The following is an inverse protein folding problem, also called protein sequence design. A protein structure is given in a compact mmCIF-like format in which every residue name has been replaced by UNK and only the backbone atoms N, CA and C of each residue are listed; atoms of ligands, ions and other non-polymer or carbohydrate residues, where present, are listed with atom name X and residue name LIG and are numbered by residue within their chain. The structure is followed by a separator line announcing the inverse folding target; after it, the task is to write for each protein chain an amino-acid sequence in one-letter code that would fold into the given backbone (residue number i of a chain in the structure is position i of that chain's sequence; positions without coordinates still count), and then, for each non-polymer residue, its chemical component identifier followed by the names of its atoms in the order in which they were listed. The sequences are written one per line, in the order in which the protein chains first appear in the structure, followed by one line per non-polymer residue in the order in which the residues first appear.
data_IF_339656147602
#
_entry.id   IF_339656147602
#
_cell.length_a   1.000
_cell.length_b   1.000
_cell.length_c   1.000
_cell.angle_alpha   90.00
_cell.angle_beta   90.00
_cell.angle_gamma   90.00
#
_symmetry.space_group_name_H-M   'P 1'
#
loop_
_entity.id
_entity.type
_entity.pdbx_description
1 polymer ?
#
# COMPACT_ATOMS: atom_id res chain seq x y z
N UNK A 1 36.17 -7.07 38.20
CA UNK A 1 34.98 -7.63 38.13
C UNK A 1 34.11 -6.42 37.05
N UNK A 2 32.85 -6.96 36.37
CA UNK A 2 32.27 -6.87 35.90
C UNK A 2 32.30 -5.96 34.40
N UNK A 3 32.22 -6.79 33.39
CA UNK A 3 31.29 -6.02 32.18
C UNK A 3 30.63 -6.84 31.27
N UNK A 4 29.34 -6.68 31.00
CA UNK A 4 28.67 -7.79 30.44
C UNK A 4 28.52 -7.26 29.23
N UNK A 5 28.71 -8.43 27.83
CA UNK A 5 28.58 -7.94 27.03
C UNK A 5 27.79 -9.28 26.10
N UNK A 6 26.34 -9.51 26.26
CA UNK A 6 25.47 -11.00 25.37
C UNK A 6 24.94 -9.91 24.30
N UNK A 7 25.36 -10.55 23.26
CA UNK A 7 24.54 -10.61 21.71
C UNK A 7 24.02 -11.70 21.50
N UNK A 8 22.59 -11.42 21.40
CA UNK A 8 21.68 -12.02 21.66
C UNK A 8 20.97 -12.92 20.37
N UNK A 9 21.37 -13.95 20.03
CA UNK A 9 20.24 -15.36 18.75
C UNK A 9 19.39 -14.35 18.41
N UNK A 10 19.25 -14.03 17.18
CA UNK A 10 18.20 -13.99 16.32
C UNK A 10 16.94 -14.92 15.77
N UNK A 11 16.28 -15.19 17.09
CA UNK A 11 15.57 -16.61 15.78
C UNK A 11 14.60 -15.83 14.86
N UNK A 12 14.78 -16.47 13.67
CA UNK A 12 13.93 -15.96 12.41
C UNK A 12 13.04 -17.08 12.60
N UNK A 13 11.54 -16.66 12.51
CA UNK A 13 10.66 -17.11 13.13
C UNK A 13 9.33 -16.15 11.67
N UNK A 14 9.26 -16.29 10.96
CA UNK A 14 8.41 -15.80 9.50
C UNK A 14 7.46 -16.03 9.92
N UNK A 15 6.86 -15.17 10.87
CA UNK A 15 5.41 -14.65 10.83
C UNK A 15 5.15 -13.79 9.87
N UNK A 16 3.98 -14.19 9.06
CA UNK A 16 3.45 -13.56 7.93
C UNK A 16 2.93 -12.07 9.03
N UNK A 17 3.03 -11.04 8.73
CA UNK A 17 3.09 -9.47 9.28
C UNK A 17 2.39 -9.06 7.71
N UNK A 18 0.94 -8.90 8.07
CA UNK A 18 0.17 -7.92 6.91
C UNK A 18 0.98 -6.84 6.93
N UNK A 19 1.94 -6.41 5.96
CA UNK A 19 2.30 -5.00 6.34
C UNK A 19 1.18 -3.89 5.95
N UNK A 20 0.77 -3.28 6.86
CA UNK A 20 0.00 -1.82 7.20
C UNK A 20 0.82 -0.74 7.10
N UNK A 21 2.43 -1.26 7.26
CA UNK A 21 3.26 0.58 7.33
C UNK A 21 3.76 0.80 5.45
N UNK A 22 3.05 0.50 5.08
CA UNK A 22 3.71 0.46 3.42
C UNK A 22 2.59 1.77 2.81
N UNK A 23 1.63 2.03 3.46
CA UNK A 23 0.88 2.99 3.23
C UNK A 23 0.73 4.34 3.05
N UNK A 24 1.30 4.42 4.55
CA UNK A 24 1.74 6.05 4.92
C UNK A 24 2.95 6.69 4.59
N UNK A 25 3.85 5.78 4.05
CA UNK A 25 5.27 6.21 3.02
C UNK A 25 5.02 6.67 1.74
N UNK A 26 4.34 5.56 1.08
CA UNK A 26 3.72 6.02 -0.84
C UNK A 26 3.14 7.81 -0.36
N UNK A 27 2.62 7.99 0.27
CA UNK A 27 1.78 9.40 0.23
C UNK A 27 2.71 10.56 0.37
N UNK A 28 3.66 10.29 0.80
CA UNK A 28 4.67 11.66 1.01
C UNK A 28 5.60 11.43 0.08
N UNK A 29 6.07 10.31 -1.25
CA UNK A 29 6.81 10.31 -1.99
C UNK A 29 6.18 10.57 -3.08
N UNK A 30 5.01 10.11 -3.16
CA UNK A 30 4.06 10.48 -4.41
C UNK A 30 3.56 11.66 -4.72
N UNK A 31 3.20 12.20 -3.54
CA UNK A 31 2.40 13.77 -3.56
C UNK A 31 3.85 14.75 -4.43
N UNK A 32 5.32 14.49 -3.93
CA UNK A 32 6.43 15.23 -3.81
C UNK A 32 6.57 14.92 -5.89
N UNK A 33 6.46 14.06 -5.96
CA UNK A 33 6.61 13.44 -7.86
C UNK A 33 5.30 14.42 -8.38
N UNK A 34 4.25 14.36 -8.21
CA UNK A 34 3.40 14.70 -9.18
C UNK A 34 3.18 16.40 -8.50
N UNK A 35 3.64 17.05 -7.73
CA UNK A 35 4.14 18.35 -8.23
C UNK A 35 4.82 18.91 -8.65
N UNK A 36 6.44 17.76 -8.96
CA UNK A 36 6.97 18.42 -9.88
C UNK A 36 7.07 18.44 -11.10
N UNK A 37 6.00 17.74 -11.90
CA UNK A 37 5.37 17.99 -13.14
C UNK A 37 4.59 18.32 -13.98
N UNK A 38 3.91 19.31 -13.09
CA UNK A 38 2.99 20.02 -13.42
C UNK A 38 3.74 21.81 -13.33
N UNK A 39 4.56 21.99 -13.56
CA UNK A 39 5.46 23.35 -13.28
C UNK A 39 5.55 23.98 -14.74
N UNK A 40 4.67 23.73 -15.79
CA UNK A 40 4.43 24.67 -16.69
C UNK A 40 3.15 25.06 -17.41
N UNK A 41 2.65 26.31 -17.48
CA UNK A 41 1.47 27.04 -17.82
C UNK A 41 0.22 27.46 -17.08
N UNK A 42 -0.54 28.62 -17.21
CA UNK A 42 -1.36 28.92 -16.06
C UNK A 42 -2.69 27.97 -16.91
N UNK A 43 -3.30 27.03 -15.28
CA UNK A 43 -4.34 26.50 -16.00
C UNK A 43 -5.57 28.22 -16.32
N UNK A 44 -6.42 28.02 -16.78
CA UNK A 44 -7.62 29.29 -17.48
C UNK A 44 -7.92 29.44 -15.50
N UNK A 45 -8.40 30.40 -15.70
CA UNK A 45 -8.85 31.00 -14.09
C UNK A 45 -10.46 30.10 -13.90
N UNK A 46 -11.41 29.69 -15.08
CA UNK A 46 -12.60 29.01 -15.03
C UNK A 46 -12.44 27.53 -14.67
N UNK A 47 -11.01 26.88 -15.13
CA UNK A 47 -11.49 25.45 -14.65
C UNK A 47 -10.69 25.36 -13.18
N UNK A 48 -10.12 26.40 -12.88
CA UNK A 48 -9.48 26.02 -11.25
C UNK A 48 -11.16 26.36 -10.12
N UNK A 49 -11.82 27.06 -11.29
CA UNK A 49 -13.17 27.17 -9.96
C UNK A 49 -14.15 26.62 -10.44
N UNK A 50 -14.41 26.09 -11.89
CA UNK A 50 -15.20 24.53 -11.97
C UNK A 50 -14.66 23.79 -10.65
N UNK A 51 -13.31 23.25 -10.48
CA UNK A 51 -12.69 21.86 -10.02
C UNK A 51 -12.94 22.20 -8.62
N UNK A 52 -12.98 23.70 -7.93
CA UNK A 52 -13.35 23.99 -6.91
C UNK A 52 -14.62 23.46 -6.42
N UNK A 53 -15.56 23.85 -7.36
CA UNK A 53 -17.18 23.60 -6.87
C UNK A 53 -17.35 22.20 -7.44
N UNK A 54 -16.49 21.40 -7.77
CA UNK A 54 -17.30 20.57 -8.49
C UNK A 54 -16.47 18.85 -7.91
N UNK A 55 -14.85 19.37 -7.90
CA UNK A 55 -14.46 18.38 -7.31
C UNK A 55 -14.42 17.43 -6.06
N UNK A 56 -13.46 16.06 -5.69
CA UNK A 56 -13.69 15.34 -4.57
C UNK A 56 -12.57 15.04 -4.25
N UNK A 57 -12.18 14.73 -3.12
CA UNK A 57 -11.02 14.07 -2.90
C UNK A 57 -9.93 14.19 -3.20
N UNK A 58 -8.80 13.74 -3.71
CA UNK A 58 -7.39 14.10 -4.04
C UNK A 58 -7.62 15.15 -4.72
N UNK A 59 -8.15 15.37 -5.84
CA UNK A 59 -8.31 16.88 -6.66
C UNK A 59 -8.97 17.17 -6.10
N UNK A 60 -9.71 17.17 -5.12
CA UNK A 60 -10.60 18.88 -4.56
C UNK A 60 -9.49 19.17 -3.58
N UNK A 61 -8.57 18.66 -3.07
CA UNK A 61 -7.44 18.94 -2.11
C UNK A 61 -6.22 19.50 -3.30
N UNK A 62 -5.83 19.19 -4.28
CA UNK A 62 -5.06 19.45 -5.55
C UNK A 62 -5.79 20.51 -5.54
N UNK A 63 -6.83 21.36 -6.06
CA UNK A 63 -7.35 22.77 -6.62
C UNK A 63 -7.60 23.76 -4.80
N UNK A 64 -7.27 23.48 -3.96
CA UNK A 64 -7.51 24.22 -3.49
C UNK A 64 -5.72 24.58 -2.85
N UNK A 65 -4.89 23.48 -3.12
CA UNK A 65 -3.46 24.13 -2.89
C UNK A 65 -3.18 25.25 -4.19
N UNK A 66 -3.87 24.68 -5.14
CA UNK A 66 -2.75 25.59 -6.52
C UNK A 66 -4.11 26.95 -6.14
N UNK A 67 -4.75 26.91 -5.61
CA UNK A 67 -5.49 28.08 -5.00
C UNK A 67 -4.64 29.27 -4.56
N UNK A 68 -4.20 28.59 -3.09
CA UNK A 68 -3.21 29.21 -2.52
C UNK A 68 -1.71 29.46 -2.74
N UNK A 69 -1.37 28.65 -3.45
CA UNK A 69 -0.26 28.56 -3.88
C UNK A 69 -0.27 29.80 -5.21
N UNK A 70 -1.21 29.88 -6.21
CA UNK A 70 -1.46 31.10 -7.21
C UNK A 70 -1.20 31.93 -6.61
N UNK A 71 -2.43 32.82 -5.44
CA UNK A 71 -2.72 34.01 -4.81
C UNK A 71 -1.56 34.29 -4.12
N UNK A 72 -0.87 33.41 -3.24
CA UNK A 72 0.79 33.95 -2.58
C UNK A 72 1.42 33.92 -3.70
N UNK A 73 1.99 33.74 -4.92
CA UNK A 73 2.68 34.28 -5.84
C UNK A 73 2.55 35.55 -6.34
N UNK A 74 1.25 35.39 -6.26
CA UNK A 74 0.87 36.95 -6.75
C UNK A 74 0.50 37.89 -5.64
N UNK A 75 0.90 38.00 -4.40
CA UNK A 75 0.53 38.43 -3.24
C UNK A 75 -0.75 39.07 -3.07
N UNK A 76 -1.81 38.63 -3.84
CA UNK A 76 -3.54 39.62 -3.49
C UNK A 76 -4.43 38.02 -2.78
N UNK A 77 -4.00 37.27 -2.33
CA UNK A 77 -5.29 36.30 -1.91
C UNK A 77 -6.11 36.91 -0.99
N UNK A 78 -6.53 37.89 -0.91
CA UNK A 78 -7.79 38.29 -0.08
C UNK A 78 -8.53 38.71 -1.83
N UNK A 79 -8.10 39.35 -2.39
CA UNK A 79 -8.44 39.68 -3.48
C UNK A 79 -9.30 38.72 -4.40
N UNK A 80 -8.49 37.51 -4.44
CA UNK A 80 -8.72 36.16 -4.90
C UNK A 80 -9.77 35.74 -4.79
N UNK A 81 -9.82 35.66 -3.01
CA UNK A 81 -10.67 34.68 -2.59
C UNK A 81 -12.07 35.81 -2.22
N UNK A 82 -11.96 36.90 -2.41
CA UNK A 82 -13.29 37.76 -2.64
C UNK A 82 -13.82 37.48 -4.11
N UNK A 83 -13.14 37.45 -5.19
CA UNK A 83 -13.72 37.47 -6.60
C UNK A 83 -14.24 35.96 -6.42
N UNK A 84 -14.00 34.91 -5.92
CA UNK A 84 -14.60 33.45 -6.43
C UNK A 84 -15.21 33.22 -5.35
N UNK A 85 -15.88 33.98 -4.61
CA UNK A 85 -16.79 33.94 -3.19
C UNK A 85 -17.99 33.60 -3.79
N UNK A 86 -18.31 34.03 -4.79
CA UNK A 86 -19.76 33.98 -5.42
C UNK A 86 -19.86 32.86 -6.32
N UNK A 87 -18.61 32.75 -7.01
CA UNK A 87 -18.58 31.58 -8.00
C UNK A 87 -18.56 30.49 -7.86
N UNK A 88 -18.43 30.15 -6.40
CA UNK A 88 -18.28 28.59 -6.30
C UNK A 88 -19.36 28.52 -4.96
N UNK A 89 -19.70 27.28 -4.48
CA UNK A 89 -20.96 26.79 -3.25
C UNK A 89 -20.43 27.60 -2.07
N UNK A 90 -20.89 27.99 -1.26
CA UNK A 90 -20.93 29.05 -0.01
C UNK A 90 -20.26 27.41 1.04
N UNK A 91 -20.22 26.23 0.94
CA UNK A 91 -19.50 24.94 1.71
C UNK A 91 -18.10 24.97 1.29
N UNK A 92 -17.85 25.41 -0.16
CA UNK A 92 -16.81 25.21 -0.36
C UNK A 92 -15.69 25.99 -0.68
N UNK A 93 -16.09 27.14 -0.21
CA UNK A 93 -15.69 28.72 -0.42
C UNK A 93 -15.53 28.88 1.40
N UNK A 94 -16.35 28.47 2.50
CA UNK A 94 -15.72 28.02 3.97
C UNK A 94 -14.88 26.70 3.84
N UNK A 95 -14.90 26.17 3.38
CA UNK A 95 -13.45 24.82 2.84
C UNK A 95 -12.45 25.77 2.96
N UNK A 96 -12.35 26.30 1.59
CA UNK A 96 -11.44 27.03 1.26
C UNK A 96 -10.66 27.77 1.81
N UNK A 97 -11.17 28.83 2.59
CA UNK A 97 -11.12 29.48 3.55
C UNK A 97 -10.20 29.00 4.99
N UNK A 98 -10.41 28.19 5.36
CA UNK A 98 -10.42 27.52 6.74
C UNK A 98 -9.51 26.18 6.41
N UNK A 99 -9.37 26.28 4.88
CA UNK A 99 -8.09 24.94 5.18
C UNK A 99 -7.50 24.32 5.65
N UNK A 100 -5.98 25.52 5.61
CA UNK A 100 -4.57 25.76 6.14
C UNK A 100 -5.22 24.93 7.88
N UNK A 101 -5.76 26.19 8.60
CA UNK A 101 -6.06 25.53 9.99
C UNK A 101 -6.60 24.33 10.29
N UNK A 102 -7.60 23.92 9.40
CA UNK A 102 -8.05 22.86 9.49
C UNK A 102 -6.92 21.64 9.24
N UNK A 103 -6.29 21.68 8.18
CA UNK A 103 -5.35 20.78 7.77
C UNK A 103 -4.07 20.52 8.33
N UNK A 104 -3.94 22.10 9.24
CA UNK A 104 -3.14 21.57 10.63
C UNK A 104 -3.62 20.92 11.90
N UNK A 105 -4.82 21.33 12.32
CA UNK A 105 -5.35 20.80 13.43
C UNK A 105 -5.31 18.86 12.81
N UNK A 106 -6.15 18.66 11.45
CA UNK A 106 -6.12 16.97 11.02
C UNK A 106 -4.70 16.95 11.31
N UNK A 107 -3.73 17.36 10.97
CA UNK A 107 -2.05 16.39 11.27
C UNK A 107 -1.65 16.29 12.42
N UNK A 108 -2.39 17.44 13.30
CA UNK A 108 -2.38 16.92 14.78
C UNK A 108 -2.69 15.43 15.52
N UNK A 109 -4.27 15.56 14.88
CA UNK A 109 -5.05 14.02 15.18
C UNK A 109 -4.54 13.11 14.52
N UNK A 110 -3.90 13.34 13.71
CA UNK A 110 -3.34 11.96 12.89
C UNK A 110 -2.25 11.70 13.63
N UNK A 111 -1.49 12.20 13.60
CA UNK A 111 0.34 12.36 14.33
C UNK A 111 -0.16 11.65 16.23
N UNK A 112 -1.49 12.19 16.57
CA UNK A 112 -2.14 11.61 17.88
C UNK A 112 -3.05 10.24 17.91
N UNK A 113 -3.60 9.26 16.84
CA UNK A 113 -4.19 8.56 16.62
C UNK A 113 -3.33 7.42 16.70
N UNK A 114 -3.56 6.49 17.75
CA UNK A 114 -2.93 5.37 18.08
C UNK A 114 -4.38 4.21 17.72
N UNK A 115 -3.61 3.19 16.94
CA UNK A 115 -4.96 2.21 17.31
C UNK A 115 -4.45 0.86 17.67
N UNK A 116 -5.47 0.53 18.64
CA UNK A 116 -5.12 -1.20 19.31
C UNK A 116 -4.63 -2.30 18.61
N UNK A 117 -3.81 -2.74 19.01
CA UNK A 117 -3.43 -3.91 17.76
C UNK A 117 -4.22 -4.94 17.86
N UNK A 118 -5.38 -4.69 18.50
CA UNK A 118 -6.37 -6.07 18.59
C UNK A 118 -7.69 -5.50 17.77
N UNK A 119 -7.88 -4.12 17.74
CA UNK A 119 -9.15 -3.51 17.02
C UNK A 119 -9.54 -4.18 15.88
N UNK A 120 -10.65 -4.10 15.71
CA UNK A 120 -11.16 -5.19 13.93
C UNK A 120 -10.84 -4.08 13.69
N UNK A 121 -10.37 -4.24 12.05
CA UNK A 121 -10.37 -2.86 10.53
C UNK A 121 -11.77 -1.59 10.78
N UNK A 122 -12.75 -2.61 11.44
CA UNK A 122 -14.23 -2.06 10.84
C UNK A 122 -14.00 -0.38 12.05
N UNK A 123 -13.85 -1.15 13.06
CA UNK A 123 -13.61 -0.14 14.75
C UNK A 123 -12.69 1.47 13.90
N UNK A 124 -10.98 0.75 13.64
CA UNK A 124 -10.32 1.65 13.07
C UNK A 124 -10.66 2.46 12.10
N UNK A 125 -11.54 2.10 10.52
CA UNK A 125 -12.00 2.85 10.02
C UNK A 125 -12.84 3.88 10.97
N UNK A 126 -14.10 3.50 11.52
CA UNK A 126 -15.04 4.20 12.08
C UNK A 126 -14.59 5.37 12.84
N UNK A 127 -13.52 5.02 13.97
CA UNK A 127 -12.67 5.86 14.74
C UNK A 127 -11.90 7.25 13.45
N UNK A 128 -11.22 6.66 12.40
CA UNK A 128 -10.52 7.69 11.53
C UNK A 128 -11.48 8.70 11.05
N UNK A 129 -12.51 7.86 10.80
CA UNK A 129 -14.09 8.64 9.84
C UNK A 129 -14.51 10.00 10.93
N UNK A 130 -14.58 9.41 12.01
CA UNK A 130 -15.06 10.19 13.29
C UNK A 130 -14.12 11.40 13.26
N UNK A 131 -12.62 11.11 14.05
CA UNK A 131 -12.01 12.49 13.70
C UNK A 131 -11.95 13.01 12.40
N UNK A 132 -12.26 12.66 11.47
CA UNK A 132 -12.00 13.72 10.24
C UNK A 132 -13.66 14.44 10.36
N UNK A 133 -14.43 13.90 10.83
CA UNK A 133 -15.52 15.00 11.03
C UNK A 133 -15.71 15.77 12.28
N UNK A 134 -14.57 15.06 13.14
CA UNK A 134 -14.47 16.41 14.09
C UNK A 134 -13.54 17.36 13.80
N UNK A 135 -12.59 17.44 12.76
CA UNK A 135 -11.91 18.64 11.81
C UNK A 135 -12.85 19.21 11.15
N UNK A 136 -13.01 18.50 10.02
CA UNK A 136 -13.71 18.86 8.82
C UNK A 136 -15.46 19.14 9.02
N UNK A 137 -16.19 18.09 9.78
CA UNK A 137 -17.48 18.24 10.06
C UNK A 137 -18.30 17.55 8.55
N UNK A 138 -19.31 18.37 7.82
CA UNK A 138 -19.46 17.94 6.76
C UNK A 138 -18.66 17.81 5.53
N UNK A 139 -17.77 18.60 5.27
CA UNK A 139 -16.65 18.50 4.46
C UNK A 139 -15.44 17.38 4.80
N UNK A 140 -15.58 16.53 5.38
CA UNK A 140 -15.01 15.29 5.57
C UNK A 140 -15.35 14.42 4.54
N UNK A 141 -16.41 14.03 4.11
CA UNK A 141 -16.54 12.86 3.25
C UNK A 141 -15.83 13.53 1.42
N UNK A 142 -16.35 14.90 1.30
CA UNK A 142 -15.86 15.60 0.48
C UNK A 142 -14.10 15.53 0.49
N UNK A 143 -13.45 15.97 1.17
CA UNK A 143 -11.94 15.71 1.27
C UNK A 143 -11.21 14.36 1.22
N UNK A 144 -11.61 13.72 2.02
CA UNK A 144 -11.66 12.25 1.87
C UNK A 144 -12.52 11.42 1.01
N UNK A 145 -12.80 11.45 0.14
CA UNK A 145 -13.96 10.46 -0.92
C UNK A 145 -12.84 9.61 -1.00
N UNK A 146 -12.25 9.51 -1.83
CA UNK A 146 -11.11 8.61 -2.43
C UNK A 146 -10.90 7.77 -1.83
N UNK A 147 -10.42 8.39 0.00
CA UNK A 147 -9.96 7.42 0.88
C UNK A 147 -10.63 7.09 1.89
N UNK A 148 -11.67 7.49 1.83
CA UNK A 148 -12.83 6.73 2.38
C UNK A 148 -14.23 5.60 1.06
N UNK A 149 -13.83 5.67 0.16
CA UNK A 149 -14.18 4.48 -0.93
C UNK A 149 -13.20 3.44 -0.82
N UNK A 150 -11.44 4.00 -0.65
CA UNK A 150 -10.94 2.70 -0.23
C UNK A 150 -11.09 1.89 0.82
N UNK A 151 -11.82 2.65 1.93
CA UNK A 151 -11.76 2.24 3.30
C UNK A 151 -13.09 1.06 3.20
N UNK A 152 -14.43 1.75 2.86
CA UNK A 152 -15.44 0.80 2.52
C UNK A 152 -15.61 -0.05 1.56
N UNK A 153 -14.66 0.46 0.70
CA UNK A 153 -14.64 -1.08 -0.30
C UNK A 153 -14.15 -2.17 0.16
N UNK A 154 -12.68 -1.79 1.00
CA UNK A 154 -11.92 -2.74 2.20
C UNK A 154 -12.60 -3.38 2.66
N UNK A 155 -13.57 -2.82 3.69
CA UNK A 155 -14.82 -3.28 4.70
C UNK A 155 -15.52 -4.68 4.32
N UNK A 156 -16.50 -4.39 3.30
CA UNK A 156 -17.24 -4.88 2.33
C UNK A 156 -16.59 -6.28 1.79
N UNK A 157 -15.09 -5.75 1.47
CA UNK A 157 -14.02 -7.22 0.26
C UNK A 157 -14.17 -8.15 1.52
N UNK A 158 -13.64 -7.92 2.95
CA UNK A 158 -13.28 -8.69 3.76
C UNK A 158 -14.78 -9.70 4.33
N UNK A 159 -15.74 -9.38 3.45
CA UNK A 159 -16.79 -9.73 4.27
C UNK A 159 -16.93 -11.39 3.05
N UNK A 160 -16.20 -11.39 2.10
CA UNK A 160 -15.94 -12.24 0.73
C UNK A 160 -14.65 -13.08 1.89
N UNK A 161 -13.51 -13.15 2.50
CA UNK A 161 -13.25 -13.95 3.70
C UNK A 161 -14.02 -14.71 4.16
N UNK A 162 -15.13 -14.72 4.31
CA UNK A 162 -16.20 -15.51 5.12
C UNK A 162 -16.64 -16.31 4.25
N UNK A 163 -16.61 -15.84 3.00
CA UNK A 163 -17.83 -16.72 1.95
C UNK A 163 -17.12 -18.06 1.62
N UNK A 164 -18.26 -18.72 1.52
CA UNK A 164 -18.08 -20.37 1.04
C UNK A 164 -17.42 -20.74 -0.61
N UNK A 165 -16.66 -20.98 -1.06
CA UNK A 165 -16.29 -21.55 -2.51
C UNK A 165 -17.48 -21.17 -3.67
N UNK A 166 -18.95 -21.75 -2.90
CA UNK A 166 -20.11 -21.42 -3.58
C UNK A 166 -20.23 -20.25 -4.12
N UNK A 167 -20.72 -19.53 -2.78
CA UNK A 167 -21.00 -17.92 -3.04
C UNK A 167 -20.11 -16.68 -3.42
N UNK A 168 -18.46 -17.38 -3.01
CA UNK A 168 -17.16 -16.22 -3.39
C UNK A 168 -17.63 -15.42 -5.05
N UNK A 169 -18.56 -16.17 -5.88
CA UNK A 169 -18.01 -15.80 -7.29
C UNK A 169 -19.69 -14.40 -7.66
N UNK A 170 -20.41 -15.15 -7.12
CA UNK A 170 -21.66 -14.15 -6.44
C UNK A 170 -21.41 -13.16 -5.72
N UNK A 171 -20.81 -13.05 -4.61
CA UNK A 171 -20.35 -12.08 -3.96
C UNK A 171 -19.84 -11.08 -4.65
N UNK A 172 -18.49 -12.02 -4.83
CA UNK A 172 -17.28 -11.01 -5.76
C UNK A 172 -18.02 -9.82 -6.98
N UNK A 173 -18.78 -10.37 -7.43
CA UNK A 173 -19.67 -10.00 -8.82
C UNK A 173 -20.77 -8.93 -8.30
N UNK A 174 -21.17 -9.08 -7.56
CA UNK A 174 -21.95 -8.12 -6.44
C UNK A 174 -21.21 -6.55 -6.21
N UNK A 175 -19.61 -6.97 -5.40
CA UNK A 175 -18.67 -6.52 -4.61
C UNK A 175 -18.54 -5.37 -6.05
N UNK A 176 -17.63 -5.72 -6.87
CA UNK A 176 -17.76 -5.09 -8.54
C UNK A 176 -18.90 -4.17 -8.84
N UNK A 177 -20.39 -5.00 -9.06
CA UNK A 177 -21.00 -3.89 -9.51
C UNK A 177 -21.46 -3.01 -8.36
N UNK A 178 -21.46 -2.88 -7.00
CA UNK A 178 -21.91 -1.71 -6.41
C UNK A 178 -20.88 -0.70 -6.08
N UNK A 179 -19.46 -1.34 -6.83
CA UNK A 179 -18.30 -0.21 -6.52
C UNK A 179 -18.08 0.15 -8.26
N UNK A 180 -18.80 0.06 -8.97
CA UNK A 180 -18.79 0.23 -10.63
C UNK A 180 -17.87 1.72 -10.96
N UNK A 181 -18.26 2.51 -10.23
CA UNK A 181 -18.63 3.86 -10.39
C UNK A 181 -17.30 4.82 -10.00
N UNK A 182 -16.59 3.67 -8.75
CA UNK A 182 -15.49 4.01 -8.33
C UNK A 182 -14.24 3.44 -8.55
N UNK A 183 -14.23 2.42 -9.65
CA UNK A 183 -13.25 1.71 -10.26
C UNK A 183 -12.04 2.45 -10.64
N UNK A 184 -12.18 3.69 -10.59
CA UNK A 184 -10.65 4.69 -10.76
C UNK A 184 -10.08 4.50 -9.53
N UNK A 185 -10.92 5.10 -8.76
CA UNK A 185 -10.56 5.60 -7.22
C UNK A 185 -9.93 4.16 -6.52
N UNK A 186 -10.74 3.40 -6.89
CA UNK A 186 -10.46 1.93 -6.29
C UNK A 186 -8.98 1.51 -6.83
N UNK A 187 -8.85 1.41 -8.22
CA UNK A 187 -7.47 0.77 -8.81
C UNK A 187 -8.14 -0.42 -9.70
N UNK A 188 -8.99 -0.60 -9.95
CA UNK A 188 -9.88 -1.63 -10.19
C UNK A 188 -10.35 -1.54 -12.15
N UNK A 189 -10.29 -0.72 -12.57
CA UNK A 189 -10.44 -0.05 -14.54
C UNK A 189 -10.54 -1.39 -14.95
N UNK A 190 -8.96 -1.85 -14.46
CA UNK A 190 -8.66 -2.87 -15.93
C UNK A 190 -9.22 -4.33 -15.35
N UNK A 191 -9.22 -5.32 -16.22
CA UNK A 191 -9.82 -6.67 -15.99
C UNK A 191 -8.69 -7.36 -15.13
N UNK A 192 -7.27 -7.03 -14.90
CA UNK A 192 -6.24 -7.96 -14.13
C UNK A 192 -6.34 -7.56 -13.10
N UNK A 193 -6.60 -6.03 -12.57
CA UNK A 193 -6.56 -5.85 -11.52
C UNK A 193 -7.85 -6.44 -10.95
N UNK A 194 -9.04 -6.74 -11.42
CA UNK A 194 -10.30 -6.77 -10.95
C UNK A 194 -9.94 -8.56 -10.25
N UNK A 195 -9.11 -8.99 -11.59
CA UNK A 195 -8.92 -10.51 -10.90
C UNK A 195 -7.78 -10.69 -10.14
N UNK A 196 -6.72 -9.82 -9.72
CA UNK A 196 -5.65 -10.17 -8.85
C UNK A 196 -6.65 -9.97 -7.49
N UNK A 197 -7.04 -8.69 -7.97
CA UNK A 197 -7.95 -7.80 -6.41
C UNK A 197 -9.30 -9.74 -5.67
N UNK A 198 -9.62 -10.01 -6.95
CA UNK A 198 -10.66 -11.47 -6.41
C UNK A 198 -9.80 -12.70 -6.20
N UNK A 199 -8.71 -12.79 -6.96
CA UNK A 199 -7.18 -14.04 -5.89
C UNK A 199 -6.96 -13.74 -4.57
N UNK A 200 -6.89 -12.39 -4.43
CA UNK A 200 -6.51 -12.34 -3.08
C UNK A 200 -7.64 -12.36 -1.97
N UNK A 201 -8.10 -12.00 -2.54
CA UNK A 201 -9.44 -12.06 -1.13
C UNK A 201 -10.43 -13.77 -1.40
N UNK A 202 -9.93 -14.70 -2.26
CA UNK A 202 -10.04 -15.79 -1.33
C UNK A 202 -9.61 -16.54 0.02
N UNK A 203 -10.85 -16.68 0.62
CA UNK A 203 -10.52 -17.06 2.33
C UNK A 203 -9.27 -18.35 1.93
N UNK A 204 -8.36 -18.02 3.03
CA UNK A 204 -7.39 -19.34 3.65
C UNK A 204 -7.93 -21.00 4.25
N UNK A 205 -9.47 -20.33 4.31
CA UNK A 205 -10.06 -21.57 4.65
C UNK A 205 -10.70 -22.86 3.44
N UNK A 206 -10.83 -22.34 2.33
CA UNK A 206 -11.39 -23.04 1.14
C UNK A 206 -10.41 -23.72 0.80
N UNK A 207 -10.59 -24.93 0.48
CA UNK A 207 -9.90 -26.37 0.33
C UNK A 207 -9.26 -26.17 -1.05
N UNK A 208 -7.83 -26.46 -1.20
CA UNK A 208 -7.25 -26.34 -1.97
C UNK A 208 -7.72 -26.19 -3.84
N UNK A 209 -8.46 -27.89 -3.51
CA UNK A 209 -9.59 -28.07 -5.00
C UNK A 209 -9.81 -26.86 -5.61
N UNK A 210 -11.02 -26.65 -4.43
CA UNK A 210 -12.28 -25.56 -4.77
C UNK A 210 -11.52 -24.26 -5.00
N UNK A 211 -10.05 -24.09 -4.37
CA UNK A 211 -9.75 -22.93 -4.25
C UNK A 211 -8.82 -22.76 -5.71
N UNK A 212 -8.13 -24.38 -6.69
CA UNK A 212 -7.99 -24.10 -7.64
C UNK A 212 -9.58 -23.67 -8.97
N UNK A 213 -10.44 -24.36 -8.53
CA UNK A 213 -11.71 -24.42 -9.58
C UNK A 213 -11.78 -22.47 -9.35
N UNK A 214 -11.61 -21.99 -8.17
CA UNK A 214 -12.04 -20.72 -8.32
C UNK A 214 -11.35 -19.67 -9.18
N UNK A 215 -10.08 -19.79 -8.61
CA UNK A 215 -9.05 -19.69 -9.84
C UNK A 215 -9.10 -19.28 -11.29
N UNK A 216 -9.34 -20.56 -11.33
CA UNK A 216 -10.48 -20.88 -12.80
C UNK A 216 -11.21 -19.98 -13.76
N UNK A 217 -11.90 -20.15 -12.77
CA UNK A 217 -13.30 -19.46 -12.98
C UNK A 217 -13.02 -17.79 -13.09
N UNK A 218 -12.47 -17.26 -12.02
CA UNK A 218 -12.08 -16.05 -12.51
C UNK A 218 -11.09 -15.67 -13.40
N UNK A 219 -9.90 -16.38 -13.74
CA UNK A 219 -9.08 -16.50 -15.05
C UNK A 219 -10.56 -16.26 -16.08
N UNK A 220 -11.03 -17.24 -16.37
CA UNK A 220 -11.85 -16.97 -17.26
C UNK A 220 -12.87 -16.17 -17.71
N UNK A 221 -13.38 -15.07 -16.49
CA UNK A 221 -14.07 -14.36 -16.23
C UNK A 221 -13.80 -12.63 -16.61
N UNK A 222 -11.93 -12.77 -16.41
CA UNK A 222 -11.31 -11.78 -16.03
C UNK A 222 -10.47 -11.61 -17.39
N UNK A 223 -9.59 -12.31 -17.47
CA UNK A 223 -8.30 -12.75 -18.29
C UNK A 223 -8.61 -13.01 -19.49
N UNK A 224 -8.14 -12.31 -20.64
CA UNK A 224 -7.81 -13.06 -22.07
C UNK A 224 -6.45 -13.91 -22.20
N UNK A 225 -6.47 -14.99 -23.23
CA UNK A 225 -5.35 -16.33 -23.09
C UNK A 225 -4.20 -15.45 -22.98
N UNK A 226 -3.89 -14.12 -23.32
CA UNK A 226 -2.16 -14.13 -22.83
C UNK A 226 -2.20 -13.65 -21.79
N UNK A 227 -3.03 -13.24 -20.60
CA UNK A 227 -3.00 -12.87 -19.37
C UNK A 227 -2.88 -14.42 -18.95
N UNK A 228 -3.77 -15.13 -19.46
CA UNK A 228 -4.07 -16.22 -18.54
C UNK A 228 -2.05 -17.56 -18.66
N UNK A 229 -1.71 -16.62 -19.65
CA UNK A 229 -0.36 -17.42 -19.97
C UNK A 229 0.71 -16.67 -19.48
N UNK A 230 0.67 -15.54 -19.31
CA UNK A 230 1.66 -14.59 -18.42
C UNK A 230 1.21 -15.10 -16.77
N UNK A 231 0.09 -14.59 -16.24
CA UNK A 231 0.13 -15.84 -14.99
C UNK A 231 0.18 -16.98 -14.75
N UNK A 232 0.29 -17.87 -15.41
CA UNK A 232 1.05 -18.92 -15.31
C UNK A 232 2.36 -18.86 -15.40
N UNK A 233 3.13 -18.59 -16.24
CA UNK A 233 4.46 -18.33 -16.48
C UNK A 233 5.01 -17.90 -14.66
N UNK A 234 4.46 -16.72 -14.62
CA UNK A 234 4.81 -15.77 -13.34
C UNK A 234 4.55 -16.89 -12.17
N UNK A 235 3.62 -17.78 -12.02
CA UNK A 235 3.58 -18.43 -11.08
C UNK A 235 4.54 -19.52 -10.87
N UNK A 236 5.09 -20.48 -12.19
CA UNK A 236 5.94 -21.18 -12.26
C UNK A 236 7.41 -20.39 -12.03
N UNK A 237 7.73 -19.62 -12.12
CA UNK A 237 8.82 -18.77 -11.82
C UNK A 237 9.13 -18.32 -10.38
N UNK A 238 7.88 -17.41 -9.71
CA UNK A 238 7.74 -17.97 -8.60
C UNK A 238 8.24 -18.82 -7.46
N UNK A 239 7.89 -20.00 -8.22
CA UNK A 239 7.77 -21.56 -7.29
C UNK A 239 9.32 -22.38 -7.82
N UNK A 240 10.08 -21.74 -8.79
CA UNK A 240 11.08 -22.30 -9.13
C UNK A 240 12.05 -20.92 -8.02
N UNK A 241 12.03 -20.04 -8.68
CA UNK A 241 12.64 -19.19 -7.50
C UNK A 241 12.47 -19.67 -5.58
N UNK A 242 11.41 -20.43 -5.28
CA UNK A 242 11.33 -20.64 -3.85
C UNK A 242 12.28 -21.66 -3.51
N UNK A 243 11.65 -22.45 -5.02
CA UNK A 243 12.90 -23.83 -4.62
C UNK A 243 14.36 -23.76 -5.03
N UNK A 244 14.77 -22.35 -5.44
CA UNK A 244 16.01 -21.85 -5.68
C UNK A 244 16.71 -21.41 -4.41
N UNK A 245 15.98 -21.06 -3.76
CA UNK A 245 15.98 -19.98 -2.20
C UNK A 245 15.92 -21.10 -0.97
N UNK A 246 15.58 -22.37 -1.37
CA UNK A 246 15.47 -23.60 -0.60
C UNK A 246 16.86 -24.30 -0.88
N UNK A 247 17.12 -24.64 -1.67
CA UNK A 247 18.41 -25.40 -1.68
C UNK A 247 19.23 -24.39 -1.86
N UNK A 248 19.58 -23.07 -1.71
CA UNK A 248 20.79 -21.96 -1.69
C UNK A 248 20.40 -22.23 -0.12
N UNK A 249 19.56 -22.00 0.75
CA UNK A 249 19.88 -21.99 2.28
C UNK A 249 20.45 -23.24 2.21
N UNK A 250 20.01 -24.52 2.39
CA UNK A 250 20.24 -25.87 2.39
C UNK A 250 21.45 -26.08 2.23
N UNK A 251 22.30 -25.45 1.16
CA UNK A 251 23.89 -25.92 0.80
C UNK A 251 24.38 -24.54 1.51
N UNK A 252 24.10 -24.10 1.79
CA UNK A 252 24.67 -22.82 2.47
C UNK A 252 25.22 -23.36 4.23
N UNK A 253 24.01 -23.84 4.91
CA UNK A 253 23.98 -24.25 5.85
C UNK A 253 24.88 -26.09 6.33
N UNK A 254 24.99 -26.56 4.91
CA UNK A 254 26.07 -27.89 5.06
C UNK A 254 27.31 -26.81 4.85
N UNK A 255 27.38 -25.97 3.93
CA UNK A 255 28.83 -25.41 3.56
C UNK A 255 29.34 -24.77 5.50
N UNK A 256 28.43 -24.29 6.41
CA UNK A 256 28.72 -23.30 7.79
C UNK A 256 29.35 -24.49 8.48
N UNK A 257 28.58 -25.73 8.35
CA UNK A 257 28.74 -26.29 8.95
C UNK A 257 30.26 -27.29 9.18
N UNK A 258 30.33 -27.31 7.52
CA UNK A 258 31.60 -28.30 7.12
C UNK A 258 32.77 -27.27 7.56
N UNK A 259 32.94 -25.90 7.48
CA UNK A 259 33.61 -24.74 7.69
C UNK A 259 33.81 -24.94 9.55
N UNK A 260 32.90 -25.32 10.23
CA UNK A 260 32.87 -25.30 12.05
C UNK A 260 33.55 -26.31 12.30
N UNK A 261 33.25 -27.61 11.35
CA UNK A 261 33.81 -29.04 11.90
C UNK A 261 35.78 -28.78 11.21
N UNK A 262 35.95 -28.00 10.20
CA UNK A 262 37.14 -27.45 10.11
C UNK A 262 37.62 -26.81 10.97
N UNK A 263 37.67 -25.76 11.56
CA UNK A 263 37.98 -25.05 12.49
C UNK A 263 38.39 -26.12 13.53
N UNK A 264 37.29 -26.50 14.05
CA UNK A 264 37.53 -27.40 15.47
C UNK A 264 39.25 -28.33 14.97
N UNK A 265 39.03 -28.62 14.01
CA UNK A 265 40.37 -29.78 13.91
C UNK A 265 41.39 -28.75 13.48
N UNK A 266 41.44 -27.64 13.65
CA UNK A 266 42.83 -26.69 13.57
C UNK A 266 43.01 -26.05 14.91
N UNK A 267 43.34 -26.71 15.96
CA UNK A 267 44.16 -25.79 16.75
C UNK A 267 44.76 -24.78 17.06
N UNK A 268 45.63 -24.60 15.91
CA UNK A 268 46.77 -23.59 16.28
C UNK A 268 46.45 -22.10 14.99
N UNK A 269 45.06 -22.42 14.99
CA UNK A 269 44.94 -21.26 13.74
C UNK A 269 44.54 -20.10 14.09
N UNK A 270 45.06 -19.02 13.78
CA UNK A 270 44.34 -17.74 14.66
C UNK A 270 43.13 -17.37 13.82
N UNK A 271 42.62 -16.69 14.58
CA UNK A 271 40.50 -16.50 14.48
C UNK A 271 40.78 -15.40 13.54
N UNK A 272 41.38 -14.15 13.40
CA UNK A 272 40.96 -13.51 12.47
C UNK A 272 41.56 -14.12 10.68
N UNK A 273 42.45 -14.86 10.72
CA UNK A 273 42.70 -15.55 9.24
C UNK A 273 41.40 -16.57 9.35
N UNK A 274 40.88 -17.35 10.32
CA UNK A 274 39.86 -18.10 9.90
C UNK A 274 38.65 -17.08 9.64
N UNK A 275 38.22 -16.33 10.60
CA UNK A 275 37.01 -15.31 9.98
C UNK A 275 37.19 -14.87 8.53
N UNK A 276 38.38 -14.53 8.12
CA UNK A 276 38.62 -13.95 6.87
C UNK A 276 38.49 -15.00 5.76
N UNK A 277 38.85 -16.49 5.82
CA UNK A 277 38.81 -17.47 5.54
C UNK A 277 36.93 -17.85 5.10
N UNK A 278 36.72 -17.95 6.29
CA UNK A 278 35.30 -18.32 6.45
C UNK A 278 34.36 -17.01 5.59
N UNK A 279 34.90 -15.91 5.18
CA UNK A 279 34.09 -15.19 4.82
C UNK A 279 33.86 -15.37 3.42
N UNK A 280 35.30 -15.33 2.70
CA UNK A 280 35.44 -15.89 1.39
C UNK A 280 35.28 -17.08 1.15
N UNK A 281 35.05 -18.17 1.83
CA UNK A 281 34.03 -19.67 1.52
C UNK A 281 32.68 -19.31 1.24
N UNK A 282 32.21 -18.27 1.95
CA UNK A 282 30.57 -17.91 1.72
C UNK A 282 30.79 -16.74 0.71
N UNK A 283 31.41 -15.76 0.41
CA UNK A 283 31.24 -15.38 -0.84
C UNK A 283 31.56 -16.54 -2.64
N UNK A 284 32.45 -17.07 -2.03
CA UNK A 284 32.66 -18.11 -3.40
C UNK A 284 31.60 -19.03 -3.52
N UNK A 285 31.02 -19.47 -2.34
CA UNK A 285 30.07 -20.23 -2.57
C UNK A 285 29.13 -19.31 -3.22
N UNK A 286 28.56 -18.23 -2.55
CA UNK A 286 27.57 -17.48 -3.58
C UNK A 286 27.61 -17.13 -4.50
N UNK A 287 28.81 -16.87 -5.16
CA UNK A 287 28.66 -16.33 -6.57
C UNK A 287 28.72 -17.64 -7.25
N UNK A 288 29.26 -18.72 -6.78
CA UNK A 288 29.08 -20.24 -7.81
C UNK A 288 27.78 -20.73 -8.25
N UNK A 289 27.08 -20.55 -6.92
CA UNK A 289 25.74 -20.55 -6.50
C UNK A 289 24.62 -19.90 -7.42
N UNK A 290 24.83 -18.81 -8.04
CA UNK A 290 23.97 -17.88 -8.33
C UNK A 290 24.49 -17.29 -9.46
N UNK A 291 25.71 -17.75 -10.07
CA UNK A 291 26.48 -17.58 -11.28
C UNK A 291 26.58 -16.21 -11.51
N UNK A 292 27.40 -15.33 -10.52
CA UNK A 292 27.48 -13.58 -10.42
C UNK A 292 28.92 -13.20 -9.98
#
# INVERSE_FOLDING_TARGET
MQNKSGMRFAKNTQKEVLNTTSITKLNSTVLSSELNTRTDTSEPEHRLIDRLSESTGRDLIISIKLFWQGCQTSYDCDQQLQTIKNQIPINRWKLLTHYSDKNQAWQQQMGNLVFDKGQPLSSRVTELKDKAREVWGNTANLLFADEFAVYDFSLQAEELRSASAQEYLKMFKNLMQNWKEEEQILGLVSPQAKYEQAVSLISPQITPIERKKLIQSLQATYLNKKQISQVRWRKQQISDQKRNIKEYQYQLEMLKHNLNQEYLNQPNLDKQDWDTYYQQQIEDFRRSFFQI
#
